data_IF_277617779017
#
_entry.id   IF_277617779017
#
_cell.length_a   1.000
_cell.length_b   1.000
_cell.length_c   1.000
_cell.angle_alpha   90.00
_cell.angle_beta   90.00
_cell.angle_gamma   90.00
#
_symmetry.space_group_name_H-M   'P 1'
#
loop_
_entity.id
_entity.type
_entity.pdbx_description
1 polymer ?
#
# COMPACT_ATOMS: atom_id res chain seq x y z
N UNK A 1 -27.84 -5.82 0.42
CA UNK A 1 -27.05 -5.19 1.45
C UNK A 1 -26.75 -5.73 2.64
N UNK A 2 -25.55 -6.31 3.24
CA UNK A 2 -25.62 -6.58 4.23
C UNK A 2 -25.68 -5.23 5.38
N UNK A 3 -26.58 -5.21 6.39
CA UNK A 3 -26.15 -4.41 7.55
C UNK A 3 -25.42 -4.87 8.91
N UNK A 4 -24.16 -4.01 9.38
CA UNK A 4 -23.79 -3.98 10.54
C UNK A 4 -23.62 -3.28 11.48
N UNK A 5 -24.55 -3.79 12.34
CA UNK A 5 -23.85 -2.76 13.47
C UNK A 5 -22.79 -2.27 14.62
N UNK A 6 -22.43 -1.23 14.58
CA UNK A 6 -21.16 -1.07 14.72
C UNK A 6 -20.76 0.50 16.34
N UNK A 7 -20.48 -0.15 17.30
CA UNK A 7 -20.56 0.82 18.13
C UNK A 7 -19.75 1.88 18.26
N UNK A 8 -19.92 2.96 18.72
CA UNK A 8 -19.00 4.13 18.06
C UNK A 8 -18.61 4.75 19.69
N UNK A 9 -17.92 5.40 20.05
CA UNK A 9 -17.64 5.85 21.16
C UNK A 9 -18.25 7.33 20.93
N UNK A 10 -19.05 8.50 22.30
CA UNK A 10 -19.21 9.73 21.75
C UNK A 10 -18.82 10.89 21.11
N UNK A 11 -17.54 10.72 21.52
CA UNK A 11 -16.15 11.63 20.65
C UNK A 11 -16.45 10.80 19.22
N UNK A 12 -16.21 9.78 18.94
CA UNK A 12 -16.13 9.41 17.54
C UNK A 12 -17.27 9.78 16.78
N UNK A 13 -18.40 9.87 17.58
CA UNK A 13 -19.98 10.13 17.12
C UNK A 13 -19.83 11.35 16.86
N UNK A 14 -19.60 12.32 17.60
CA UNK A 14 -19.81 13.57 17.30
C UNK A 14 -18.89 13.97 16.34
N UNK A 15 -17.25 13.45 16.13
CA UNK A 15 -16.94 13.76 14.92
C UNK A 15 -17.02 13.21 13.84
N UNK A 16 -17.57 12.33 13.59
CA UNK A 16 -18.16 11.43 12.43
C UNK A 16 -19.25 12.63 11.75
N UNK A 17 -20.08 12.86 12.81
CA UNK A 17 -21.05 13.90 12.59
C UNK A 17 -20.86 15.46 11.78
N UNK A 18 -20.01 15.62 12.53
CA UNK A 18 -19.17 16.84 11.81
C UNK A 18 -18.66 16.87 10.52
N UNK A 19 -18.01 15.58 10.39
CA UNK A 19 -17.38 15.00 9.37
C UNK A 19 -18.21 14.95 8.30
N UNK A 20 -19.39 14.89 8.18
CA UNK A 20 -20.58 14.18 7.61
C UNK A 20 -20.97 15.24 7.04
N UNK A 21 -21.74 16.64 7.95
CA UNK A 21 -21.78 17.64 7.42
C UNK A 21 -20.79 18.59 6.45
N UNK A 22 -20.02 18.38 7.05
CA UNK A 22 -19.13 19.27 6.26
C UNK A 22 -18.49 18.38 4.51
N UNK A 23 -18.36 17.65 4.90
CA UNK A 23 -18.86 16.78 3.71
C UNK A 23 -19.88 16.59 2.75
N UNK A 24 -20.99 17.20 3.12
CA UNK A 24 -22.30 17.18 2.59
C UNK A 24 -22.65 15.43 2.17
N UNK A 25 -22.27 14.35 3.29
CA UNK A 25 -22.23 13.02 3.17
C UNK A 25 -23.19 12.77 4.55
N UNK A 26 -23.87 11.33 3.85
CA UNK A 26 -24.16 10.75 5.18
C UNK A 26 -23.20 10.24 5.78
N UNK A 27 -23.57 9.86 7.32
CA UNK A 27 -22.34 8.54 8.40
C UNK A 27 -22.40 7.33 7.60
N UNK A 28 -23.63 6.84 7.03
CA UNK A 28 -23.19 5.46 6.40
C UNK A 28 -22.37 5.27 5.37
N UNK A 29 -22.16 6.95 4.53
CA UNK A 29 -21.52 6.80 3.51
C UNK A 29 -20.52 6.64 3.86
N UNK A 30 -19.95 7.58 4.91
CA UNK A 30 -18.27 8.14 5.12
C UNK A 30 -17.67 6.71 6.00
N UNK A 31 -18.83 5.86 6.77
CA UNK A 31 -18.33 5.03 7.01
C UNK A 31 -17.86 3.58 5.90
N UNK A 32 -18.27 3.47 5.01
CA UNK A 32 -18.69 2.76 4.09
C UNK A 32 -17.13 3.03 3.32
N UNK A 33 -17.14 4.29 2.92
CA UNK A 33 -15.56 4.66 2.51
C UNK A 33 -14.41 4.66 3.08
N UNK A 34 -14.50 4.83 4.02
CA UNK A 34 -13.75 4.74 5.31
C UNK A 34 -12.93 2.91 5.60
N UNK A 35 -14.58 1.88 5.80
CA UNK A 35 -13.95 0.73 5.85
C UNK A 35 -13.51 0.30 4.35
N UNK A 36 -14.03 0.86 3.26
CA UNK A 36 -12.83 -0.06 2.13
C UNK A 36 -11.65 0.78 2.23
N UNK A 37 -11.29 2.07 2.51
CA UNK A 37 -10.24 2.45 2.27
C UNK A 37 -9.02 1.68 3.33
N UNK A 38 -9.07 1.28 4.22
CA UNK A 38 -9.21 0.45 5.54
C UNK A 38 -8.20 -1.08 5.09
N UNK A 39 -9.79 -1.58 4.35
CA UNK A 39 -9.33 -2.94 3.96
C UNK A 39 -8.23 -2.95 2.67
N UNK A 40 -8.58 -2.25 1.89
CA UNK A 40 -7.67 -1.84 0.93
C UNK A 40 -6.18 -1.56 1.20
N UNK A 41 -6.03 -0.73 2.45
CA UNK A 41 -4.46 -0.68 2.96
C UNK A 41 -3.69 -1.70 3.58
N UNK A 42 -4.68 -2.20 4.00
CA UNK A 42 -4.35 -3.92 4.78
C UNK A 42 -4.25 -4.89 4.00
N UNK A 43 -4.92 -4.64 2.65
CA UNK A 43 -4.14 -5.71 1.96
C UNK A 43 -3.30 -5.38 0.99
N UNK A 44 -2.93 -3.89 1.00
CA UNK A 44 -1.73 -3.33 0.42
C UNK A 44 -0.05 -3.67 1.82
N UNK A 45 -0.34 -3.71 2.98
CA UNK A 45 0.26 -3.99 4.01
C UNK A 45 0.70 -5.90 4.04
N UNK A 46 -0.41 -6.26 4.08
CA UNK A 46 -0.06 -8.13 3.64
C UNK A 46 1.01 -8.44 2.65
N UNK A 47 0.46 -7.84 1.59
CA UNK A 47 1.56 -7.95 -0.18
C UNK A 47 2.92 -7.20 0.06
N UNK A 48 2.93 -5.50 0.52
CA UNK A 48 4.35 -5.71 1.05
C UNK A 48 5.19 -6.56 1.90
N UNK A 49 4.37 -6.99 3.51
CA UNK A 49 5.21 -8.15 3.81
C UNK A 49 5.39 -9.19 3.42
N UNK A 50 4.46 -10.27 2.47
CA UNK A 50 4.44 -10.85 1.38
C UNK A 50 6.13 -11.22 0.71
N UNK A 51 5.62 -9.73 -0.14
CA UNK A 51 6.96 -9.21 -0.87
C UNK A 51 8.55 -9.21 -0.39
N UNK A 52 8.45 -8.67 1.05
CA UNK A 52 9.42 -8.63 1.49
C UNK A 52 10.60 -9.81 2.24
N UNK A 53 9.26 -10.61 2.32
CA UNK A 53 9.65 -12.34 2.82
C UNK A 53 10.51 -12.93 2.15
N UNK A 54 10.22 -12.77 0.90
CA UNK A 54 10.54 -13.05 -0.53
C UNK A 54 11.65 -12.50 -0.95
N UNK A 55 11.60 -11.57 -0.67
CA UNK A 55 13.20 -10.39 -1.57
C UNK A 55 14.05 -11.29 -0.28
N UNK A 56 13.71 -11.27 1.01
CA UNK A 56 14.29 -11.60 2.11
C UNK A 56 15.28 -13.04 1.86
N UNK A 57 13.96 -14.23 1.30
CA UNK A 57 14.41 -15.36 1.05
C UNK A 57 15.70 -15.73 -0.15
N UNK A 58 15.36 -14.63 -1.11
CA UNK A 58 16.11 -14.30 -2.49
C UNK A 58 17.94 -14.06 -2.07
N UNK A 59 17.94 -13.08 -1.63
CA UNK A 59 18.89 -12.59 -0.59
C UNK A 59 20.09 -14.07 0.22
N UNK A 60 18.83 -14.35 1.22
CA UNK A 60 19.40 -15.70 1.55
C UNK A 60 19.83 -16.95 0.97
N UNK A 61 19.25 -17.02 -0.25
CA UNK A 61 19.78 -17.91 -1.46
C UNK A 61 21.13 -17.55 -2.23
N UNK A 62 21.08 -16.78 -2.38
CA UNK A 62 22.96 -15.66 -2.77
C UNK A 62 22.19 -15.31 -4.50
N UNK A 63 21.27 -15.29 -4.52
CA UNK A 63 20.21 -14.25 -5.79
C UNK A 63 20.70 -13.00 -5.30
N UNK A 64 21.82 -12.79 -5.58
CA UNK A 64 22.26 -10.98 -5.14
C UNK A 64 23.07 -10.49 -7.06
N UNK A 65 22.77 -9.47 -6.85
CA UNK A 65 23.65 -8.93 -8.53
C UNK A 65 24.47 -7.54 -7.24
N UNK A 66 25.77 -7.38 -8.12
CA UNK A 66 26.80 -6.73 -7.36
C UNK A 66 26.32 -4.94 -7.86
N UNK A 67 26.31 -4.68 -6.54
CA UNK A 67 25.60 -3.16 -6.75
C UNK A 67 26.32 -2.50 -7.81
N UNK A 68 27.73 -2.00 -8.39
CA UNK A 68 28.26 -1.51 -9.45
C UNK A 68 27.70 -2.32 -10.66
N UNK A 69 27.54 -3.37 -11.00
CA UNK A 69 26.68 -4.00 -12.50
C UNK A 69 25.56 -3.04 -12.11
N UNK A 70 24.56 -3.47 -11.39
CA UNK A 70 23.70 -2.54 -11.41
C UNK A 70 23.17 -0.58 -11.77
N UNK A 71 24.08 -0.04 -11.34
CA UNK A 71 24.58 1.13 -11.20
C UNK A 71 25.23 1.66 -12.99
N UNK A 72 26.17 0.43 -13.50
CA UNK A 72 26.39 0.62 -14.60
C UNK A 72 25.02 0.23 -15.59
N UNK A 73 24.22 -0.41 -15.04
CA UNK A 73 23.14 -0.68 -15.70
C UNK A 73 22.05 0.11 -15.94
N UNK A 74 21.49 0.82 -14.48
CA UNK A 74 21.02 2.01 -14.61
C UNK A 74 21.36 3.36 -15.14
N UNK A 75 22.63 3.36 -15.41
CA UNK A 75 23.50 4.76 -15.83
C UNK A 75 23.36 4.58 -17.25
N UNK A 76 22.97 3.55 -18.06
CA UNK A 76 22.93 3.30 -18.95
C UNK A 76 21.75 3.52 -19.77
N UNK A 77 20.39 3.68 -18.94
CA UNK A 77 19.15 3.69 -19.46
C UNK A 77 18.87 5.33 -20.58
N UNK A 78 18.36 5.25 -21.57
CA UNK A 78 17.95 6.34 -22.47
C UNK A 78 19.18 6.76 -23.43
N UNK A 79 20.40 5.88 -22.85
CA UNK A 79 20.98 6.16 -23.82
C UNK A 79 21.48 5.28 -25.15
N UNK A 80 21.96 5.58 -26.22
CA UNK A 80 22.39 4.83 -27.43
C UNK A 80 22.98 3.41 -27.09
N UNK A 81 23.88 3.69 -26.33
CA UNK A 81 24.48 2.24 -25.60
C UNK A 81 23.75 2.08 -24.30
N UNK A 82 22.51 1.70 -24.63
CA UNK A 82 21.87 0.48 -23.37
C UNK A 82 22.42 -0.51 -23.00
N UNK A 83 22.58 -1.07 -21.60
CA UNK A 83 23.04 -2.50 -21.47
C UNK A 83 22.22 -2.86 -21.21
N UNK A 84 22.66 -4.67 -21.19
CA UNK A 84 21.20 -5.16 -20.40
C UNK A 84 21.47 -5.57 -19.18
N UNK A 85 20.00 -6.00 -18.64
CA UNK A 85 20.21 -6.14 -17.42
C UNK A 85 21.05 -7.09 -16.52
N UNK A 86 21.90 -6.68 -15.45
CA UNK A 86 23.11 -7.66 -14.83
C UNK A 86 22.12 -9.22 -14.32
N UNK A 87 22.29 -10.30 -14.36
CA UNK A 87 21.70 -11.15 -13.50
C UNK A 87 22.46 -11.62 -12.50
#
# INVERSE_FOLDING_TARGET
>A
MAVTSVRLSEELERKLTSAAERARRTKSWLINEAVRDYLDRMGQDERRWADTLEALASVKAGRVIAGDDMMEWIASWGKKAEKKPPR
#
